data_IF_131132227194
#
_entry.id   IF_131132227194
#
_cell.length_a   1.000
_cell.length_b   1.000
_cell.length_c   1.000
_cell.angle_alpha   90.00
_cell.angle_beta   90.00
_cell.angle_gamma   90.00
#
_symmetry.space_group_name_H-M   'P 1'
#
loop_
_entity.id
_entity.type
_entity.pdbx_description
1 polymer ?
#
# COMPACT_ATOMS: atom_id res chain seq x y z
N UNK A 1 6.15 14.43 -24.33
CA UNK A 1 5.19 13.84 -23.68
C UNK A 1 5.09 13.24 -22.71
N UNK A 2 6.06 12.08 -23.15
CA UNK A 2 6.39 10.81 -22.09
C UNK A 2 7.27 11.53 -20.93
N UNK A 3 7.96 12.02 -20.87
CA UNK A 3 8.44 12.71 -20.14
C UNK A 3 7.51 13.27 -18.59
N UNK A 4 6.74 13.98 -19.14
CA UNK A 4 5.66 14.48 -18.00
C UNK A 4 4.69 13.49 -17.58
N UNK A 5 4.11 12.52 -18.38
CA UNK A 5 3.44 11.48 -17.97
C UNK A 5 4.35 10.67 -16.60
N UNK A 6 5.44 10.61 -16.70
CA UNK A 6 6.29 9.68 -15.73
C UNK A 6 6.34 10.39 -14.56
N UNK A 7 6.38 11.92 -14.39
CA UNK A 7 6.11 13.03 -13.45
C UNK A 7 4.99 12.91 -12.85
N UNK A 8 3.97 12.61 -13.65
CA UNK A 8 2.95 12.64 -13.25
C UNK A 8 2.36 11.51 -12.13
N UNK A 9 2.73 10.28 -12.74
CA UNK A 9 2.31 8.56 -12.26
C UNK A 9 3.58 8.66 -10.81
N UNK A 10 4.68 9.04 -11.16
CA UNK A 10 5.30 9.49 -9.54
C UNK A 10 4.73 10.26 -8.66
N UNK A 11 4.48 11.32 -9.01
CA UNK A 11 3.88 12.46 -7.81
C UNK A 11 2.40 11.50 -7.91
N UNK A 12 1.52 10.97 -8.41
CA UNK A 12 0.23 10.82 -7.93
C UNK A 12 0.74 9.35 -6.93
N UNK A 13 1.67 8.41 -7.07
CA UNK A 13 2.13 7.68 -6.52
C UNK A 13 2.76 7.85 -5.00
N UNK A 14 3.36 9.25 -4.64
CA UNK A 14 3.83 9.82 -3.69
C UNK A 14 2.96 10.28 -3.02
N UNK A 15 1.41 11.06 -3.57
CA UNK A 15 0.51 11.13 -2.74
C UNK A 15 -0.60 10.32 -2.15
N UNK A 16 0.03 8.89 -2.94
CA UNK A 16 -0.64 8.26 -2.54
C UNK A 16 -0.05 7.21 -1.31
N UNK A 17 1.50 7.34 -1.67
CA UNK A 17 2.14 6.96 -0.17
C UNK A 17 2.46 7.27 0.87
N UNK A 18 1.97 8.85 0.87
CA UNK A 18 1.96 9.74 2.09
C UNK A 18 0.21 9.75 2.35
N UNK A 19 -0.61 9.57 1.50
CA UNK A 19 -2.40 9.58 2.29
C UNK A 19 -2.31 8.45 2.86
N UNK A 20 -1.75 6.80 2.26
CA UNK A 20 -1.59 5.48 3.24
C UNK A 20 -0.81 5.49 4.82
N UNK A 21 0.78 6.48 4.15
CA UNK A 21 1.15 6.56 5.76
C UNK A 21 0.63 6.90 6.45
N UNK A 22 -0.22 8.31 6.34
CA UNK A 22 -0.82 9.52 7.20
C UNK A 22 -2.05 8.75 7.99
N UNK A 23 -2.61 7.73 6.82
CA UNK A 23 -3.68 7.01 7.23
C UNK A 23 -3.70 5.76 8.46
N UNK A 24 -2.11 5.15 7.98
CA UNK A 24 -1.46 4.07 9.00
C UNK A 24 -1.26 4.71 10.17
N UNK A 25 -0.07 5.90 10.31
CA UNK A 25 -0.53 6.25 11.45
C UNK A 25 -0.97 6.59 12.38
N UNK A 26 -2.35 7.48 11.77
CA UNK A 26 -3.25 7.72 12.75
C UNK A 26 -3.68 6.40 13.39
N UNK A 27 -3.85 5.33 13.26
CA UNK A 27 -4.25 4.14 13.26
C UNK A 27 -3.65 3.93 14.57
N UNK A 28 -1.99 4.24 14.97
CA UNK A 28 -1.34 4.15 16.05
C UNK A 28 -2.40 4.44 17.84
N UNK A 29 -2.84 5.55 17.37
CA UNK A 29 -3.98 6.67 18.15
C UNK A 29 -5.06 6.23 18.26
N UNK A 30 -5.56 5.19 17.52
CA UNK A 30 -7.31 4.43 17.88
C UNK A 30 -8.05 5.64 16.50
N UNK A 31 -7.60 6.43 15.48
CA UNK A 31 -8.61 6.57 14.75
C UNK A 31 -8.38 6.08 13.53
N UNK A 32 -9.42 6.15 12.70
CA UNK A 32 -9.62 5.43 11.80
C UNK A 32 -10.49 6.49 10.23
N UNK A 33 -10.70 6.18 8.84
CA UNK A 33 -11.25 7.26 8.46
C UNK A 33 -12.59 6.93 8.77
N UNK A 34 -13.42 8.35 9.15
CA UNK A 34 -15.06 7.98 9.47
C UNK A 34 -15.71 7.88 7.76
N UNK A 35 -15.45 7.24 7.11
CA UNK A 35 -15.94 7.01 5.88
C UNK A 35 -16.27 5.02 5.65
N UNK A 36 -17.73 4.92 5.47
CA UNK A 36 -18.33 3.53 5.13
C UNK A 36 -16.83 3.18 4.33
N UNK A 37 -16.40 2.29 4.21
CA UNK A 37 -15.43 1.57 3.19
C UNK A 37 -14.06 2.33 2.74
N UNK A 38 -13.98 3.59 3.57
CA UNK A 38 -13.08 4.33 3.41
C UNK A 38 -11.47 3.92 3.21
N UNK A 39 -11.65 2.47 3.66
CA UNK A 39 -10.08 2.08 3.93
C UNK A 39 -10.03 1.70 2.79
N UNK A 40 -10.79 1.52 1.58
CA UNK A 40 -10.82 0.56 0.48
C UNK A 40 -10.15 1.86 -1.17
N UNK A 41 -10.59 2.99 -0.22
CA UNK A 41 -10.25 4.05 -1.33
C UNK A 41 -8.96 3.94 -2.02
N UNK A 42 -7.89 3.60 -1.13
CA UNK A 42 -6.48 3.66 -1.42
C UNK A 42 -6.29 2.75 -1.95
N UNK A 43 -7.27 1.64 -2.36
CA UNK A 43 -6.61 0.70 -3.26
C UNK A 43 -7.25 0.57 -4.94
N UNK A 44 -8.56 1.31 -4.44
CA UNK A 44 -8.83 1.99 -5.43
C UNK A 44 -7.97 2.78 -7.01
N UNK A 45 -7.61 3.61 -5.92
CA UNK A 45 -6.14 4.57 -7.20
C UNK A 45 -5.28 3.53 -7.32
N UNK A 46 -4.52 2.25 -7.11
CA UNK A 46 -3.75 1.75 -6.88
C UNK A 46 -3.17 1.61 -8.59
N UNK A 47 -4.58 1.34 -9.02
CA UNK A 47 -4.08 0.51 -10.76
C UNK A 47 -3.73 1.36 -11.72
N UNK A 48 -4.02 2.99 -10.88
CA UNK A 48 -3.59 4.47 -11.72
C UNK A 48 -2.22 4.45 -11.73
N UNK A 49 -1.07 3.92 -10.83
CA UNK A 49 0.04 3.87 -10.71
C UNK A 49 1.11 2.89 -10.65
N UNK A 50 0.53 1.43 -10.52
CA UNK A 50 0.62 0.39 -10.34
C UNK A 50 1.10 -0.34 -11.67
N UNK A 51 -0.16 -0.44 -12.64
CA UNK A 51 -0.30 -0.76 -14.24
C UNK A 51 0.51 0.10 -15.09
N UNK A 52 0.80 1.44 -14.70
CA UNK A 52 1.73 1.66 -15.23
C UNK A 52 3.23 1.09 -15.34
N UNK A 53 3.41 0.82 -14.19
CA UNK A 53 4.89 0.81 -13.66
C UNK A 53 4.87 -1.05 -13.85
N UNK A 54 3.98 -1.67 -14.06
CA UNK A 54 3.89 -3.31 -14.56
C UNK A 54 4.49 -3.41 -16.22
N UNK A 55 3.51 -2.09 -16.50
CA UNK A 55 3.37 -1.87 -18.06
C UNK A 55 5.03 -1.47 -18.64
N UNK A 56 5.53 -0.49 -18.03
CA UNK A 56 6.89 -0.04 -18.18
C UNK A 56 8.20 -1.05 -17.85
N UNK A 57 7.67 -2.10 -17.03
CA UNK A 57 9.13 -3.07 -16.51
C UNK A 57 8.82 -4.38 -17.20
N UNK A 58 7.57 -4.54 -17.80
CA UNK A 58 7.35 -5.76 -18.32
C UNK A 58 8.07 -6.26 -19.38
N UNK A 59 9.24 -5.61 -20.15
CA UNK A 59 9.69 -5.20 -21.08
C UNK A 59 11.09 -5.32 -20.81
N UNK A 60 11.57 -5.42 -19.90
CA UNK A 60 13.41 -5.28 -19.01
C UNK A 60 13.19 -6.43 -18.78
N UNK A 61 14.96 -7.40 -19.64
CA UNK A 61 14.87 -8.83 -19.09
C UNK A 61 15.25 -8.83 -17.95
N UNK A 62 15.76 -10.12 -17.39
CA UNK A 62 15.29 -10.45 -15.69
C UNK A 62 17.23 -10.39 -15.50
N UNK A 63 18.09 -10.48 -16.58
CA UNK A 63 19.57 -10.16 -16.21
C UNK A 63 19.80 -8.49 -15.82
N UNK A 64 18.94 -7.56 -16.28
CA UNK A 64 18.85 -5.95 -16.03
C UNK A 64 18.04 -5.52 -14.84
N UNK A 65 17.47 -6.24 -14.16
CA UNK A 65 16.49 -6.28 -12.94
C UNK A 65 17.77 -6.45 -11.54
N UNK A 66 17.56 -5.82 -10.62
CA UNK A 66 18.44 -5.41 -9.46
C UNK A 66 17.05 -6.47 -8.33
N UNK A 67 18.11 -6.52 -7.69
CA UNK A 67 17.51 -8.05 -5.95
C UNK A 67 15.98 -7.55 -5.69
N UNK A 68 15.93 -6.60 -6.04
CA UNK A 68 14.06 -5.87 -5.82
C UNK A 68 13.33 -6.32 -7.18
N UNK A 69 13.65 -6.99 -8.24
CA UNK A 69 13.04 -7.15 -9.47
C UNK A 69 13.05 -5.88 -10.30
N UNK A 70 13.24 -4.98 -10.06
CA UNK A 70 13.35 -3.46 -10.54
C UNK A 70 14.74 -3.26 -11.72
N UNK A 71 14.32 -2.59 -12.41
CA UNK A 71 14.88 -2.47 -13.71
C UNK A 71 15.79 -1.52 -13.07
N UNK A 72 17.64 -1.64 -13.74
CA UNK A 72 18.12 -0.53 -13.42
C UNK A 72 18.85 -0.76 -11.85
N UNK A 73 20.02 0.24 -12.17
CA UNK A 73 20.60 0.59 -10.77
C UNK A 73 20.04 1.62 -10.13
N UNK A 74 19.07 1.27 -9.37
CA UNK A 74 18.25 2.27 -8.32
C UNK A 74 19.62 2.74 -7.10
N UNK A 75 19.66 3.75 -6.35
CA UNK A 75 20.74 3.88 -5.48
C UNK A 75 20.16 3.19 -4.14
N UNK A 76 21.37 2.38 -3.51
CA UNK A 76 21.41 1.93 -2.40
C UNK A 76 19.93 1.92 -1.37
N UNK A 77 20.14 3.08 -1.38
CA UNK A 77 19.36 3.66 -0.09
C UNK A 77 17.52 3.44 -0.77
N UNK A 78 17.14 3.64 -1.65
CA UNK A 78 16.30 3.22 -2.45
C UNK A 78 15.43 2.24 -2.24
N UNK A 79 16.61 1.31 -2.54
CA UNK A 79 16.46 -0.41 -2.21
C UNK A 79 16.48 -0.54 -0.58
N UNK A 80 17.21 0.01 -0.04
CA UNK A 80 16.60 -0.03 1.43
C UNK A 80 15.80 0.04 2.39
N UNK A 81 15.05 1.15 1.47
CA UNK A 81 13.91 1.68 1.96
C UNK A 81 12.43 0.51 1.10
N UNK A 82 12.58 0.12 0.04
CA UNK A 82 11.78 -0.21 -0.29
C UNK A 82 11.63 -1.94 0.29
N UNK A 83 12.89 -2.34 0.49
CA UNK A 83 12.53 -3.41 1.32
C UNK A 83 12.48 -3.27 2.95
N UNK A 84 12.67 -2.34 3.65
CA UNK A 84 12.08 -2.39 4.91
C UNK A 84 10.42 -1.72 5.00
N UNK A 85 10.12 -0.92 4.05
CA UNK A 85 8.52 -1.14 4.19
C UNK A 85 7.80 -1.72 3.75
N UNK A 86 8.52 -2.64 3.02
CA UNK A 86 7.75 -4.35 2.86
C UNK A 86 7.89 -4.96 3.09
N UNK A 87 8.84 -5.47 4.32
CA UNK A 87 9.13 -6.46 5.55
C UNK A 87 8.09 -5.30 6.42
N UNK A 88 8.29 -4.37 6.69
CA UNK A 88 7.44 -3.83 7.79
C UNK A 88 6.08 -4.13 7.55
N UNK A 89 5.13 -4.15 6.06
CA UNK A 89 4.14 -4.14 5.58
C UNK A 89 3.97 -5.83 5.94
N UNK A 90 4.72 -6.60 5.54
CA UNK A 90 4.78 -8.07 5.50
C UNK A 90 4.33 -8.21 6.82
N UNK A 91 5.14 -8.01 7.64
CA UNK A 91 5.06 -8.34 8.98
C UNK A 91 3.69 -7.90 9.78
N UNK A 92 2.86 -6.79 9.33
CA UNK A 92 1.77 -5.97 9.93
C UNK A 92 0.43 -6.80 8.95
N UNK A 93 0.82 -7.07 7.81
CA UNK A 93 -0.31 -7.93 7.43
C UNK A 93 -0.72 -9.34 7.92
N UNK A 94 0.52 -10.09 8.62
CA UNK A 94 0.68 -11.34 9.09
C UNK A 94 -0.09 -11.36 10.43
N UNK A 95 0.67 -10.09 11.37
CA UNK A 95 -0.25 -9.98 12.53
C UNK A 95 -2.10 -9.77 12.48
N UNK A 96 -2.15 -8.92 11.71
CA UNK A 96 -3.48 -8.42 10.92
C UNK A 96 -4.33 -9.84 10.59
N UNK A 97 -3.76 -10.77 9.66
CA UNK A 97 -4.81 -12.06 9.57
C UNK A 97 -4.92 -13.24 10.51
N UNK A 98 -3.76 -13.27 11.42
CA UNK A 98 -3.48 -14.12 13.09
C UNK A 98 -4.93 -13.08 13.66
N UNK A 99 -5.92 -12.66 13.33
CA UNK A 99 -6.91 -11.93 14.07
C UNK A 99 -8.11 -12.60 13.42
N UNK A 100 -9.18 -13.19 14.17
CA UNK A 100 -10.23 -13.67 13.82
C UNK A 100 -11.26 -12.56 13.43
N UNK A 101 -11.41 -12.94 12.09
CA UNK A 101 -12.81 -12.29 11.21
C UNK A 101 -12.50 -10.82 11.32
N UNK A 102 -13.64 -10.61 10.56
CA UNK A 102 -13.53 -9.02 9.82
C UNK A 102 -14.82 -8.05 11.15
N UNK A 103 -14.96 -7.15 11.58
CA UNK A 103 -15.62 -6.72 12.44
C UNK A 103 -16.93 -5.68 10.85
N UNK A 104 -18.17 -6.22 11.70
CA UNK A 104 -19.17 -6.03 11.24
C UNK A 104 -20.56 -5.58 11.95
N UNK A 105 -21.05 -4.67 11.01
CA UNK A 105 -22.37 -4.27 12.19
C UNK A 105 -24.12 -5.52 11.08
N UNK A 106 -24.43 -6.24 12.43
CA UNK A 106 -25.20 -7.47 11.46
C UNK A 106 -26.70 -7.27 12.71
N UNK A 107 -27.89 -6.56 11.94
CA UNK A 107 -28.83 -6.69 12.68
C UNK A 107 -29.24 -5.47 13.50
N UNK A 108 -28.24 -4.51 14.03
CA UNK A 108 -27.83 -3.51 14.88
C UNK A 108 -26.91 -3.70 16.15
N UNK A 109 -26.51 -5.18 15.96
CA UNK A 109 -25.56 -5.24 16.62
C UNK A 109 -24.21 -5.22 15.93
N UNK A 110 -23.09 -5.10 17.00
CA UNK A 110 -21.22 -5.49 16.68
C UNK A 110 -21.26 -6.62 16.54
N UNK A 111 -20.75 -7.23 15.46
CA UNK A 111 -20.34 -8.78 15.24
C UNK A 111 -18.77 -8.88 14.52
N UNK A 112 -17.90 -10.23 14.90
CA UNK A 112 -17.15 -10.74 13.80
C UNK A 112 -17.65 -10.88 13.12
N UNK A 113 -17.10 -11.44 11.86
CA UNK A 113 -17.75 -12.53 10.59
C UNK A 113 -16.89 -12.90 9.93
N UNK A 114 -16.57 -14.07 9.95
CA UNK A 114 -15.75 -14.52 8.58
C UNK A 114 -16.71 -15.17 7.62
N UNK A 115 -16.30 -14.62 6.14
CA UNK A 115 -17.46 -15.25 4.89
C UNK A 115 -18.44 -14.85 4.81
N UNK A 116 -19.06 -14.11 5.88
CA UNK A 116 -20.16 -13.48 5.69
C UNK A 116 -21.06 -14.26 6.86
N UNK A 117 -19.92 -15.63 7.81
CA UNK A 117 -20.87 -15.80 8.51
C UNK A 117 -20.29 -15.01 9.68
N UNK A 118 -21.65 -14.74 11.17
CA UNK A 118 -21.09 -14.17 12.31
C UNK A 118 -20.30 -15.42 12.95
N UNK A 119 -18.97 -15.09 13.75
CA UNK A 119 -18.59 -15.61 14.30
C UNK A 119 -18.72 -15.51 15.90
N UNK A 120 -18.58 -14.31 16.61
CA UNK A 120 -19.48 -13.85 17.76
C UNK A 120 -20.03 -12.24 17.42
N UNK A 121 -21.00 -12.18 18.59
CA UNK A 121 -21.38 -10.11 18.85
C UNK A 121 -19.90 -10.21 20.05
N UNK A 122 -19.91 -9.01 19.28
CA UNK A 122 -18.82 -8.19 20.30
C UNK A 122 -19.10 -6.75 20.95
N UNK A 123 -18.60 -6.32 21.78
CA UNK A 123 -19.25 -5.28 22.43
C UNK A 123 -18.64 -3.93 21.59
N UNK A 124 -19.10 -2.99 21.67
CA UNK A 124 -18.86 -1.35 20.45
C UNK A 124 -17.06 -0.99 20.90
N UNK A 125 -16.52 -1.38 21.75
CA UNK A 125 -15.37 -1.32 22.36
C UNK A 125 -14.27 -2.02 21.03
N UNK A 126 -14.80 -3.59 21.32
CA UNK A 126 -13.59 -4.36 21.05
C UNK A 126 -14.36 -4.06 18.94
N UNK A 127 -15.26 -3.55 18.50
CA UNK A 127 -15.51 -3.34 17.34
C UNK A 127 -14.57 -2.04 16.77
N UNK A 128 -14.67 -1.08 17.96
CA UNK A 128 -13.62 0.17 17.13
C UNK A 128 -12.00 -0.19 17.44
N UNK A 129 -11.57 -1.11 17.75
CA UNK A 129 -10.29 -1.65 18.30
C UNK A 129 -10.41 -2.62 16.93
N UNK A 130 -11.04 -3.32 16.36
CA UNK A 130 -11.18 -4.00 15.17
C UNK A 130 -10.87 -3.61 14.00
N UNK A 131 -11.89 -2.62 13.69
CA UNK A 131 -11.68 -1.67 12.83
C UNK A 131 -10.44 -0.76 12.80
N UNK A 132 -9.89 -0.60 13.47
CA UNK A 132 -8.39 0.40 14.02
C UNK A 132 -7.35 -0.86 13.38
N UNK A 133 -7.52 -1.88 13.43
CA UNK A 133 -6.71 -3.01 13.02
C UNK A 133 -6.44 -3.50 11.74
N UNK A 134 -8.05 -3.42 11.41
CA UNK A 134 -8.26 -3.59 9.89
C UNK A 134 -7.76 -2.67 8.91
N UNK A 135 -8.07 -1.34 9.25
CA UNK A 135 -7.65 -0.40 8.53
C UNK A 135 -6.26 -0.17 8.35
N UNK A 136 -5.16 -0.26 9.51
CA UNK A 136 -3.94 -0.18 10.17
C UNK A 136 -3.32 -1.54 8.76
N UNK A 137 -4.13 -2.52 9.25
CA UNK A 137 -3.70 -3.56 8.22
C UNK A 137 -3.65 -3.45 6.48
N UNK A 138 -4.84 -2.80 6.35
CA UNK A 138 -4.75 -2.12 4.95
C UNK A 138 -4.13 -1.28 4.39
N UNK A 139 -3.99 -0.41 5.23
CA UNK A 139 -3.18 1.09 4.83
C UNK A 139 -2.09 0.88 4.78
N UNK A 140 -1.24 -0.45 5.97
CA UNK A 140 0.08 -0.31 5.89
C UNK A 140 0.49 -1.44 4.66
N UNK A 141 -0.06 -2.46 4.45
CA UNK A 141 -0.18 -2.89 2.90
C UNK A 141 0.11 -2.36 1.78
N UNK A 142 -0.50 -1.17 1.60
CA UNK A 142 -0.47 0.06 0.61
C UNK A 142 0.67 0.57 0.37
N UNK A 143 1.24 0.66 1.32
CA UNK A 143 3.04 1.57 1.44
C UNK A 143 3.99 1.02 0.47
N UNK A 144 4.06 -0.26 0.02
CA UNK A 144 5.03 -0.91 -0.67
C UNK A 144 4.66 -0.27 -2.17
N UNK A 145 3.11 -1.05 -2.59
CA UNK A 145 2.59 -0.75 -3.85
C UNK A 145 2.50 1.61 -3.87
N UNK A 146 2.32 1.50 -3.61
CA UNK A 146 2.93 3.35 -3.29
C UNK A 146 4.05 3.80 -4.03
N UNK A 147 5.28 3.21 -3.05
CA UNK A 147 6.30 3.71 -2.46
C UNK A 147 7.10 3.03 -3.95
N UNK A 148 7.06 2.49 -4.49
CA UNK A 148 7.63 1.46 -5.18
C UNK A 148 7.50 2.22 -6.89
N UNK A 149 6.50 2.47 -7.13
CA UNK A 149 6.48 3.54 -8.62
C UNK A 149 6.70 4.28 -7.80
N UNK A 150 6.72 5.10 -6.98
CA UNK A 150 7.13 6.64 -6.80
C UNK A 150 8.60 6.38 -6.77
N UNK A 151 9.32 5.61 -6.22
CA UNK A 151 11.02 5.68 -6.67
C UNK A 151 10.99 5.58 -7.78
N UNK A 152 10.75 4.70 -8.42
CA UNK A 152 10.41 4.29 -9.73
C UNK A 152 10.60 5.33 -10.91
N UNK A 153 9.12 6.19 -10.74
CA UNK A 153 8.79 6.89 -11.90
C UNK A 153 9.97 8.44 -11.87
N UNK A 154 10.03 9.09 -9.83
CA UNK A 154 10.83 10.00 -9.85
C UNK A 154 12.08 9.94 -10.05
N UNK A 155 12.92 8.62 -9.53
CA UNK A 155 14.38 8.68 -9.63
C UNK A 155 15.08 7.40 -10.82
N UNK A 156 14.43 6.34 -10.59
CA UNK A 156 14.92 5.28 -11.46
C UNK A 156 15.09 5.91 -13.29
N UNK A 157 14.20 6.12 -13.62
CA UNK A 157 13.67 6.12 -14.87
C UNK A 157 14.17 7.84 -15.50
N UNK A 158 14.53 8.53 -14.77
CA UNK A 158 15.54 10.03 -14.76
C UNK A 158 16.72 9.31 -14.35
N UNK A 159 17.21 8.50 -13.91
CA UNK A 159 18.32 8.38 -13.56
C UNK A 159 19.11 7.97 -15.09
N UNK A 160 18.03 6.60 -15.59
CA UNK A 160 19.03 6.13 -16.68
C UNK A 160 18.67 7.02 -18.11
N UNK A 161 17.25 7.73 -18.29
CA UNK A 161 17.92 8.61 -19.46
C UNK A 161 19.04 9.55 -19.41
N UNK A 162 19.66 9.67 -18.22
CA UNK A 162 20.87 10.31 -18.22
C UNK A 162 22.17 10.47 -18.25
N UNK A 163 21.89 9.01 -18.67
CA UNK A 163 22.81 8.04 -18.58
C UNK A 163 23.31 7.27 -19.99
N UNK A 164 21.90 7.88 -20.96
CA UNK A 164 22.15 7.32 -22.32
C UNK A 164 22.09 8.38 -23.56
N UNK A 165 22.12 9.60 -22.91
CA UNK A 165 21.85 10.56 -23.81
C UNK A 165 23.10 11.55 -23.60
#
# INVERSE_FOLDING_TARGET
MRKYLDGIFGLLALCGFVASLTVHLRTFWGYTLDLPGGEHLLALALPLVFAPLVLDTRSIPPEQRNIAGLPGKLPRWAIAMVVAVAAYAALNFILNVLHDGSPAVSDGRYVLQEHGRVIREITAQQYREAVVRQVRGFSGHMLPFYLLPAIWFLFAKKAQRSATG
#
